data_IF_455855098879
#
_entry.id   IF_455855098879
#
_cell.length_a   1.000
_cell.length_b   1.000
_cell.length_c   1.000
_cell.angle_alpha   90.00
_cell.angle_beta   90.00
_cell.angle_gamma   90.00
#
_symmetry.space_group_name_H-M   'P 1'
#
loop_
_entity.id
_entity.type
_entity.pdbx_description
1 polymer ?
#
# COMPACT_ATOMS: atom_id res chain seq x y z
N UNK A 1 40.04 -11.72 -6.70
CA UNK A 1 39.78 -10.82 -7.35
C UNK A 1 38.40 -10.44 -7.64
N UNK A 2 37.56 -10.32 -6.94
CA UNK A 2 36.20 -9.73 -7.57
C UNK A 2 35.65 -8.18 -7.49
N UNK A 3 35.92 -7.51 -8.24
CA UNK A 3 35.46 -6.51 -8.72
C UNK A 3 34.50 -5.92 -8.04
N UNK A 4 34.16 -5.34 -7.12
CA UNK A 4 33.26 -4.38 -6.47
C UNK A 4 32.76 -3.25 -7.48
N UNK A 5 31.75 -3.40 -8.30
CA UNK A 5 31.40 -2.00 -8.99
C UNK A 5 30.75 -1.33 -7.92
N UNK A 6 31.14 -0.46 -7.19
CA UNK A 6 30.81 0.59 -6.98
C UNK A 6 30.12 1.60 -8.06
N UNK A 7 28.93 1.10 -7.98
CA UNK A 7 28.12 2.30 -8.83
C UNK A 7 28.02 3.69 -7.77
N UNK A 8 28.08 4.78 -8.36
CA UNK A 8 28.02 5.77 -7.98
C UNK A 8 26.85 6.59 -7.34
N UNK A 9 26.47 6.71 -6.09
CA UNK A 9 25.46 7.30 -5.54
C UNK A 9 23.73 7.84 -6.58
N UNK A 10 23.30 6.49 -6.34
CA UNK A 10 22.37 6.59 -7.41
C UNK A 10 21.31 7.23 -5.98
N UNK A 11 21.00 7.41 -4.67
CA UNK A 11 20.24 7.50 -4.38
C UNK A 11 19.61 6.70 -3.37
N UNK A 12 19.84 5.41 -3.88
CA UNK A 12 19.15 4.15 -3.50
C UNK A 12 20.15 3.49 -3.08
N UNK A 13 19.74 1.99 -2.01
CA UNK A 13 20.37 1.05 -1.41
C UNK A 13 19.85 -0.53 -2.07
N UNK A 14 20.24 -1.52 -1.85
CA UNK A 14 19.34 -2.49 -2.74
C UNK A 14 19.15 -3.22 -1.07
N UNK A 15 17.79 -3.45 -0.77
CA UNK A 15 17.23 -3.94 0.32
C UNK A 15 16.82 -5.69 -0.11
N UNK A 16 17.20 -6.64 0.36
CA UNK A 16 17.09 -7.34 0.84
C UNK A 16 15.69 -7.84 1.07
N UNK A 17 14.32 -8.98 0.75
CA UNK A 17 12.94 -8.97 1.02
C UNK A 17 12.96 -10.33 1.29
N UNK A 18 12.33 -10.48 2.30
CA UNK A 18 11.64 -11.84 2.77
C UNK A 18 12.83 -13.00 2.86
N UNK A 19 13.88 -12.38 3.82
CA UNK A 19 15.25 -13.47 4.34
C UNK A 19 16.19 -13.08 3.04
N UNK A 20 15.92 -12.59 1.53
CA UNK A 20 17.16 -12.47 0.85
C UNK A 20 16.01 -13.14 -0.62
N UNK A 21 15.07 -14.10 -0.48
CA UNK A 21 14.58 -14.16 -1.61
C UNK A 21 14.12 -13.52 -3.05
N UNK A 22 13.65 -12.25 -2.04
CA UNK A 22 13.63 -11.14 -3.38
C UNK A 22 13.97 -9.90 -3.14
N UNK A 23 14.40 -8.82 -3.78
CA UNK A 23 15.21 -7.76 -3.98
C UNK A 23 14.68 -6.61 -4.50
N UNK A 24 14.81 -5.45 -3.74
CA UNK A 24 14.50 -3.93 -4.45
C UNK A 24 15.73 -3.18 -4.05
N UNK A 25 15.49 -2.24 -4.79
CA UNK A 25 16.43 -0.68 -4.73
C UNK A 25 15.00 0.10 -3.94
N UNK A 26 15.77 0.57 -2.54
CA UNK A 26 14.93 1.20 -1.82
C UNK A 26 15.68 3.13 -1.67
N UNK A 27 15.23 3.98 -1.66
CA UNK A 27 15.63 5.07 -1.49
C UNK A 27 16.60 5.19 0.15
N UNK A 28 17.85 6.24 -0.11
CA UNK A 28 18.43 6.39 0.94
C UNK A 28 17.22 6.94 1.77
N UNK A 29 17.60 7.06 3.12
CA UNK A 29 16.72 7.97 4.26
C UNK A 29 15.34 7.06 4.18
N UNK A 30 15.10 6.08 3.80
CA UNK A 30 14.02 5.49 4.41
C UNK A 30 14.58 3.94 5.49
N UNK A 31 13.79 3.81 6.20
CA UNK A 31 14.51 2.89 7.41
C UNK A 31 13.13 1.72 7.39
N UNK A 32 13.70 0.52 7.31
CA UNK A 32 12.82 -0.42 7.68
C UNK A 32 12.43 -0.64 9.17
N UNK A 33 11.04 -0.52 9.33
CA UNK A 33 10.22 -0.72 10.05
C UNK A 33 9.85 -1.94 10.92
N UNK A 34 10.60 -3.35 10.09
CA UNK A 34 10.80 -4.40 11.32
C UNK A 34 11.38 -4.53 12.38
N UNK A 35 12.34 -3.64 12.39
CA UNK A 35 13.45 -3.49 13.21
C UNK A 35 12.69 -2.73 14.63
N UNK A 36 11.48 -2.11 14.87
CA UNK A 36 10.88 -1.39 15.49
C UNK A 36 9.69 -1.78 16.01
N UNK A 37 8.72 -2.61 15.00
CA UNK A 37 7.44 -3.09 15.05
C UNK A 37 7.27 -4.42 14.64
N UNK A 38 6.39 -5.22 14.96
CA UNK A 38 6.17 -6.38 14.74
C UNK A 38 5.54 -6.51 13.23
N UNK A 39 6.17 -6.81 12.19
CA UNK A 39 5.35 -6.85 11.02
C UNK A 39 4.92 -8.52 10.67
N UNK A 40 3.81 -8.75 10.34
CA UNK A 40 3.57 -9.56 9.67
C UNK A 40 4.46 -10.29 8.81
N UNK A 41 4.93 -11.59 8.45
CA UNK A 41 6.12 -12.24 7.88
C UNK A 41 5.68 -12.03 6.16
N UNK A 42 4.28 -11.69 6.18
CA UNK A 42 4.36 -11.71 4.33
C UNK A 42 4.35 -10.14 3.71
N UNK A 43 4.89 -9.05 4.96
CA UNK A 43 4.68 -7.74 4.75
C UNK A 43 6.47 -7.62 5.04
N UNK A 44 6.69 -6.48 4.52
CA UNK A 44 8.09 -5.47 4.44
C UNK A 44 8.19 -4.18 4.34
N UNK A 45 8.21 -3.01 5.28
CA UNK A 45 8.02 -1.77 5.62
C UNK A 45 8.67 -0.84 5.82
N UNK A 46 8.91 0.33 4.88
CA UNK A 46 10.30 1.14 4.90
C UNK A 46 9.25 2.95 4.84
N UNK A 47 10.35 3.37 5.99
CA UNK A 47 9.51 4.66 6.23
C UNK A 47 10.56 5.75 6.32
N UNK A 48 10.41 6.80 5.31
CA UNK A 48 10.98 8.09 5.41
C UNK A 48 11.08 8.45 6.28
N UNK A 49 12.27 8.93 6.72
CA UNK A 49 12.67 9.24 8.00
C UNK A 49 12.80 10.80 8.36
N UNK A 50 12.38 11.63 7.27
CA UNK A 50 11.92 13.08 6.99
C UNK A 50 10.12 13.37 6.54
N UNK A 51 9.73 12.59 5.67
CA UNK A 51 8.76 12.78 4.81
C UNK A 51 7.62 12.23 5.24
N UNK A 52 7.70 11.14 5.96
CA UNK A 52 7.01 9.69 6.80
C UNK A 52 5.94 9.52 5.50
N UNK A 53 6.69 9.40 4.00
CA UNK A 53 6.43 8.25 3.17
C UNK A 53 7.12 6.96 3.29
N UNK A 54 5.66 6.36 3.00
CA UNK A 54 5.88 5.11 3.35
C UNK A 54 6.03 3.95 2.38
N UNK A 55 6.81 2.99 2.16
CA UNK A 55 6.66 2.26 1.41
C UNK A 55 6.60 0.67 1.70
N UNK A 56 5.47 0.09 1.72
CA UNK A 56 4.71 -1.19 2.15
C UNK A 56 4.93 -1.96 0.69
N UNK A 57 5.47 -3.40 0.86
CA UNK A 57 5.35 -4.64 -0.01
C UNK A 57 5.21 -5.81 0.64
N UNK A 58 3.98 -6.24 0.52
CA UNK A 58 2.90 -7.46 0.63
C UNK A 58 3.26 -8.59 -0.45
N UNK A 59 2.59 -9.69 0.01
CA UNK A 59 2.77 -10.87 -0.13
C UNK A 59 1.49 -11.30 -0.32
N UNK A 60 0.35 -11.71 -0.88
CA UNK A 60 -0.87 -12.69 -0.31
C UNK A 60 -1.59 -13.21 -2.11
N UNK A 61 -2.27 -13.85 -1.58
CA UNK A 61 -3.06 -15.03 -2.05
C UNK A 61 -3.72 -14.03 -3.50
N UNK A 62 -2.94 -14.93 -4.80
CA UNK A 62 -3.49 -14.39 -5.81
C UNK A 62 -5.40 -14.39 -6.09
N UNK A 63 -6.10 -13.23 -6.15
CA UNK A 63 -7.59 -13.08 -6.39
C UNK A 63 -8.02 -13.86 -7.79
N UNK A 64 -8.85 -14.25 -7.48
CA UNK A 64 -9.11 -15.40 -8.35
C UNK A 64 -10.31 -15.01 -8.96
N UNK A 65 -10.56 -15.21 -10.46
CA UNK A 65 -11.88 -14.34 -10.62
C UNK A 65 -13.28 -14.91 -10.45
N UNK A 66 -13.91 -14.24 -9.87
CA UNK A 66 -15.27 -14.33 -9.04
C UNK A 66 -14.97 -14.67 -7.68
N UNK A 67 -13.90 -14.64 -6.96
CA UNK A 67 -13.55 -14.54 -5.27
C UNK A 67 -14.46 -13.09 -4.68
N UNK A 68 -14.07 -12.14 -5.13
CA UNK A 68 -14.07 -10.74 -4.62
C UNK A 68 -15.33 -10.00 -6.06
N UNK A 69 -15.79 -9.48 -5.00
CA UNK A 69 -17.27 -8.06 -5.38
C UNK A 69 -16.88 -6.72 -5.15
N UNK A 70 -16.18 -6.09 -6.51
CA UNK A 70 -15.83 -4.65 -6.36
C UNK A 70 -17.24 -4.13 -5.94
N UNK A 71 -16.83 -2.46 -5.20
CA UNK A 71 -18.05 -1.62 -5.21
C UNK A 71 -18.29 -1.30 -6.84
N UNK A 72 -19.66 -0.97 -6.87
CA UNK A 72 -20.21 -0.49 -8.35
C UNK A 72 -19.78 0.67 -8.72
N UNK A 73 -19.79 1.58 -7.86
CA UNK A 73 -18.48 2.99 -8.68
C UNK A 73 -17.44 2.68 -9.21
N UNK A 74 -16.78 1.46 -8.51
CA UNK A 74 -15.67 1.78 -8.84
C UNK A 74 -15.29 0.81 -9.75
N UNK A 75 -16.24 -0.48 -10.24
CA UNK A 75 -16.44 -1.27 -11.27
C UNK A 75 -17.31 -0.63 -12.45
N UNK A 76 -17.87 0.47 -12.32
CA UNK A 76 -17.99 1.30 -13.39
C UNK A 76 -16.79 2.04 -14.08
N UNK A 77 -16.09 2.27 -13.78
CA UNK A 77 -14.63 2.94 -13.85
C UNK A 77 -13.92 2.02 -14.83
N UNK A 78 -14.35 0.45 -15.20
CA UNK A 78 -13.70 -0.28 -16.30
C UNK A 78 -14.81 -0.60 -17.53
N UNK A 79 -15.64 -0.03 -17.17
CA UNK A 79 -16.44 -0.56 -18.12
C UNK A 79 -16.47 0.01 -19.73
N UNK A 80 -15.18 0.37 -19.84
CA UNK A 80 -14.50 0.77 -21.06
C UNK A 80 -13.49 -0.15 -21.89
N UNK A 81 -13.01 -0.74 -20.85
CA UNK A 81 -11.94 -2.05 -21.17
C UNK A 81 -12.65 -3.46 -21.76
N UNK A 82 -11.55 -3.93 -22.53
CA UNK A 82 -12.11 -5.11 -23.02
C UNK A 82 -12.07 -6.37 -22.23
N UNK A 83 -12.86 -7.67 -21.99
CA UNK A 83 -13.24 -8.44 -21.38
C UNK A 83 -11.90 -9.10 -20.36
N UNK A 84 -11.17 -9.66 -21.05
CA UNK A 84 -9.69 -10.50 -21.05
C UNK A 84 -8.99 -9.27 -19.76
N UNK A 85 -9.00 -8.16 -19.93
CA UNK A 85 -8.15 -7.10 -19.80
C UNK A 85 -9.27 -6.82 -17.75
N UNK A 86 -9.97 -6.53 -18.12
CA UNK A 86 -10.82 -6.53 -17.11
C UNK A 86 -11.24 -7.09 -15.83
N UNK A 87 -10.81 -8.42 -16.12
CA UNK A 87 -11.09 -9.40 -14.52
C UNK A 87 -9.51 -8.82 -13.98
N UNK A 88 -8.41 -8.84 -15.01
CA UNK A 88 -7.07 -8.09 -14.51
C UNK A 88 -6.91 -7.19 -13.92
N UNK A 89 -7.66 -5.87 -14.32
CA UNK A 89 -7.88 -4.49 -13.55
C UNK A 89 -8.96 -4.55 -12.46
N UNK A 90 -9.59 -5.41 -12.26
CA UNK A 90 -10.96 -5.68 -11.67
C UNK A 90 -10.19 -6.25 -9.84
N UNK A 91 -9.15 -6.98 -10.24
CA UNK A 91 -8.18 -7.30 -9.09
C UNK A 91 -7.57 -6.59 -8.48
N UNK A 92 -6.79 -5.69 -9.76
CA UNK A 92 -5.95 -4.29 -9.40
C UNK A 92 -6.80 -3.39 -8.38
N UNK A 93 -8.18 -3.24 -8.51
CA UNK A 93 -8.62 -2.22 -8.12
C UNK A 93 -9.57 -2.87 -6.49
N UNK A 94 -10.03 -4.34 -6.55
CA UNK A 94 -10.21 -5.14 -5.13
C UNK A 94 -8.83 -4.27 -4.45
N UNK A 95 -7.95 -4.81 -4.18
CA UNK A 95 -6.64 -4.83 -3.85
C UNK A 95 -6.49 -3.69 -3.62
N UNK A 96 -6.38 -2.35 -4.54
CA UNK A 96 -6.63 -0.55 -3.94
C UNK A 96 -7.75 -0.71 -2.65
N UNK A 97 -8.78 -0.96 -3.20
CA UNK A 97 -9.96 -0.95 -2.45
C UNK A 97 -9.74 -1.60 -1.14
N UNK A 98 -9.56 -2.61 -0.76
CA UNK A 98 -9.41 -3.60 0.59
C UNK A 98 -8.22 -2.21 1.42
N UNK A 99 -7.25 -2.18 0.95
CA UNK A 99 -6.06 -1.74 1.16
C UNK A 99 -6.51 -0.04 1.88
N UNK A 100 -7.12 0.93 0.62
CA UNK A 100 -7.68 2.25 1.00
C UNK A 100 -8.60 2.13 2.10
N UNK A 101 -9.44 1.11 2.16
CA UNK A 101 -10.65 1.34 3.11
C UNK A 101 -10.40 0.43 4.65
N UNK A 102 -9.23 -0.36 4.68
CA UNK A 102 -9.13 -0.87 5.76
C UNK A 102 -9.22 -0.27 7.11
N UNK A 103 -8.85 0.90 7.17
CA UNK A 103 -8.96 2.10 8.07
C UNK A 103 -10.59 2.35 8.48
N UNK A 104 -11.61 2.27 7.80
CA UNK A 104 -12.55 3.39 7.75
C UNK A 104 -12.66 4.41 6.54
N UNK A 105 -11.47 4.43 6.06
CA UNK A 105 -10.98 6.12 5.01
C UNK A 105 -11.80 5.72 3.75
N UNK A 106 -11.79 6.39 3.03
CA UNK A 106 -12.30 7.01 1.84
C UNK A 106 -11.18 7.11 0.97
N UNK A 107 -11.85 6.78 -0.67
CA UNK A 107 -10.87 7.10 -1.66
C UNK A 107 -11.41 7.74 -3.33
N UNK A 108 -10.82 8.07 -3.65
CA UNK A 108 -10.77 8.71 -5.15
C UNK A 108 -9.82 7.89 -5.85
N UNK A 109 -10.10 7.40 -7.01
CA UNK A 109 -9.16 6.71 -8.01
C UNK A 109 -8.74 8.12 -8.94
N UNK A 110 -7.13 8.32 -8.55
CA UNK A 110 -6.92 9.31 -9.49
C UNK A 110 -6.31 8.74 -10.97
N UNK A 111 -5.72 7.70 -11.15
CA UNK A 111 -5.28 7.08 -11.98
C UNK A 111 -5.80 5.53 -12.14
N UNK A 112 -6.09 5.70 -13.51
CA UNK A 112 -6.78 4.11 -13.95
C UNK A 112 -5.92 2.99 -13.52
N UNK A 113 -6.11 1.48 -13.13
CA UNK A 113 -4.78 0.26 -13.50
C UNK A 113 -4.73 0.60 -15.26
N UNK A 114 -3.46 0.81 -15.42
CA UNK A 114 -2.30 0.10 -15.97
C UNK A 114 -1.52 -0.30 -16.49
N UNK A 115 -0.84 -1.77 -17.41
CA UNK A 115 -0.47 -2.57 -17.38
C UNK A 115 1.13 -1.46 -17.18
N UNK A 116 1.88 -2.29 -16.68
CA UNK A 116 3.66 -1.42 -16.36
C UNK A 116 4.33 -2.56 -16.42
N UNK A 117 5.92 -2.68 -17.75
CA UNK A 117 6.41 -3.96 -17.73
C UNK A 117 7.30 -3.80 -16.30
N UNK A 118 7.19 -4.62 -15.69
CA UNK A 118 8.34 -4.91 -14.87
C UNK A 118 9.62 -5.74 -15.66
N UNK A 119 10.95 -5.21 -15.14
CA UNK A 119 11.79 -5.57 -15.94
C UNK A 119 12.54 -7.04 -15.43
N UNK A 120 12.32 -7.42 -14.08
CA UNK A 120 12.90 -8.55 -13.44
C UNK A 120 12.27 -9.55 -13.13
N UNK A 121 11.07 -9.56 -13.16
CA UNK A 121 9.58 -10.27 -13.22
C UNK A 121 8.69 -10.85 -14.07
N UNK A 122 8.89 -12.01 -15.01
CA UNK A 122 8.34 -12.21 -16.41
C UNK A 122 6.59 -12.44 -15.48
N UNK A 123 6.02 -11.55 -15.44
CA UNK A 123 4.43 -11.91 -15.09
C UNK A 123 3.74 -10.59 -15.66
N UNK A 124 2.72 -10.20 -15.57
CA UNK A 124 1.51 -9.11 -15.60
C UNK A 124 1.56 -8.27 -14.45
N UNK A 125 1.66 -7.25 -14.88
CA UNK A 125 2.01 -6.13 -13.35
C UNK A 125 1.20 -4.82 -14.25
N UNK A 126 0.56 -4.22 -13.21
CA UNK A 126 -0.53 -2.99 -13.51
C UNK A 126 -0.13 -1.79 -12.33
N UNK A 127 -0.14 -0.39 -12.24
CA UNK A 127 -0.40 0.46 -11.42
C UNK A 127 -1.07 1.35 -11.62
N UNK A 128 -1.76 1.90 -10.64
CA UNK A 128 -2.71 2.61 -10.20
C UNK A 128 -2.23 3.85 -9.15
N UNK A 129 -3.28 4.75 -8.99
CA UNK A 129 -3.10 6.01 -7.51
C UNK A 129 -4.44 6.06 -6.92
N UNK A 130 -4.76 6.25 -5.97
CA UNK A 130 -5.65 7.15 -5.64
C UNK A 130 -5.32 8.26 -4.68
N UNK A 131 -6.30 8.91 -4.14
CA UNK A 131 -6.41 9.98 -2.82
C UNK A 131 -6.61 9.15 -2.01
N UNK A 132 -6.82 9.03 -0.74
CA UNK A 132 -7.02 8.45 0.23
C UNK A 132 -7.37 9.84 1.16
N UNK A 133 -8.84 9.29 1.93
CA UNK A 133 -9.31 10.78 2.19
C UNK A 133 -9.63 9.91 3.95
N UNK A 134 -8.60 10.52 5.11
CA UNK A 134 -9.07 9.60 6.36
C UNK A 134 -9.81 10.24 7.53
N UNK A 135 -10.99 9.50 7.78
CA UNK A 135 -11.68 9.71 8.71
C UNK A 135 -11.95 9.65 10.18
N UNK A 136 -10.96 10.44 10.66
CA UNK A 136 -11.12 10.62 12.38
C UNK A 136 -9.70 10.92 12.66
N UNK A 137 -9.22 11.12 13.97
CA UNK A 137 -7.96 11.58 14.68
C UNK A 137 -7.48 10.34 15.03
N UNK A 138 -6.77 9.40 13.83
CA UNK A 138 -6.10 8.34 14.49
C UNK A 138 -4.24 8.48 13.85
N UNK A 139 -3.57 8.31 14.38
CA UNK A 139 -2.17 8.87 14.42
C UNK A 139 -1.61 8.00 13.25
N UNK A 140 -0.54 9.00 12.32
CA UNK A 140 -0.24 8.07 11.08
C UNK A 140 0.78 6.66 11.48
N UNK A 141 1.46 6.80 12.72
CA UNK A 141 2.04 5.19 13.01
C UNK A 141 0.71 4.53 13.27
N UNK A 142 -0.26 4.77 13.67
CA UNK A 142 -1.46 3.80 14.72
C UNK A 142 -1.98 3.41 12.88
N UNK A 143 -2.17 4.57 12.00
CA UNK A 143 -2.56 4.09 10.64
C UNK A 143 -1.42 2.87 9.72
N UNK A 144 -0.43 3.72 9.86
CA UNK A 144 0.22 2.64 9.49
C UNK A 144 0.05 1.08 9.86
N UNK A 145 0.47 0.76 10.94
CA UNK A 145 0.21 -0.71 12.41
C UNK A 145 -1.38 -0.93 11.81
N UNK A 146 -2.42 -0.20 11.71
CA UNK A 146 -3.51 -1.08 11.49
C UNK A 146 -3.65 -1.93 10.05
N UNK A 147 -2.79 -0.72 9.22
CA UNK A 147 -2.44 -1.55 7.53
C UNK A 147 -1.28 -2.86 7.68
N UNK A 148 -0.65 -2.93 8.59
CA UNK A 148 -0.12 -3.79 8.73
C UNK A 148 -0.61 -4.90 9.77
N UNK A 149 -2.39 -5.11 10.19
CA UNK A 149 -2.90 -5.99 11.20
C UNK A 149 -4.06 -7.16 10.24
N UNK A 150 -4.52 -5.72 9.06
CA UNK A 150 -5.76 -6.66 9.02
C UNK A 150 -6.04 -7.46 7.22
N UNK A 151 -4.34 -8.36 6.67
CA UNK A 151 -4.37 -8.92 5.94
C UNK A 151 -4.51 -10.68 5.96
N UNK A 152 -4.48 -10.72 7.56
CA UNK A 152 -5.05 -11.93 8.01
C UNK A 152 -6.42 -12.50 7.97
N UNK A 153 -7.18 -11.91 8.16
CA UNK A 153 -8.62 -12.23 8.07
C UNK A 153 -9.42 -12.32 6.88
N UNK A 154 -8.83 -13.55 6.16
CA UNK A 154 -10.35 -14.12 5.36
C UNK A 154 -10.45 -15.76 5.52
N UNK A 155 -10.96 -15.89 6.41
CA UNK A 155 -11.90 -17.04 7.10
C UNK A 155 -13.18 -17.06 8.10
N UNK A 156 -14.46 -17.36 8.24
CA UNK A 156 -15.04 -17.65 8.79
C UNK A 156 -16.07 -16.86 9.53
N UNK A 157 -17.13 -16.59 9.24
CA UNK A 157 -18.63 -16.15 9.81
C UNK A 157 -19.36 -15.32 10.57
N UNK A 158 -20.03 -14.92 9.92
CA UNK A 158 -21.45 -14.32 10.74
C UNK A 158 -21.91 -14.67 12.38
N UNK A 159 -21.91 -13.31 12.34
CA UNK A 159 -23.62 -13.30 13.05
C UNK A 159 -23.40 -12.30 14.17
N UNK A 160 -24.85 -11.70 14.22
CA UNK A 160 -25.14 -11.59 15.46
C UNK A 160 -24.59 -10.15 16.84
N UNK A 161 -25.33 -8.91 17.03
CA UNK A 161 -25.12 -8.23 18.04
C UNK A 161 -25.91 -8.81 19.19
N UNK A 162 -24.86 -8.60 20.87
CA UNK A 162 -25.43 -8.91 21.71
C UNK A 162 -24.72 -7.68 23.08
N UNK A 163 -25.73 -7.39 24.10
CA UNK A 163 -25.98 -6.25 24.60
C UNK A 163 -25.43 -6.66 25.65
N UNK A 164 -25.38 -5.09 26.64
CA UNK A 164 -24.97 -5.61 28.33
C UNK A 164 -23.82 -4.63 29.03
N UNK A 165 -24.15 -3.72 29.22
CA UNK A 165 -24.13 -3.02 30.21
C UNK A 165 -23.42 -2.37 31.29
N UNK A 166 -23.40 -0.67 31.53
CA UNK A 166 -23.13 -0.62 33.59
C UNK A 166 -23.16 0.97 33.27
N UNK A 167 -23.37 1.59 34.10
CA UNK A 167 -24.01 2.90 34.20
C UNK A 167 -22.65 4.01 34.24
N UNK A 168 -22.31 5.44 34.61
CA UNK A 168 -21.71 6.23 34.74
C UNK A 168 -21.70 7.89 34.29
N UNK A 169 -22.37 8.26 34.79
CA UNK A 169 -21.92 10.22 35.36
C UNK A 169 -22.61 10.93 33.58
N UNK A 170 -23.68 11.68 33.77
CA UNK A 170 -23.99 12.86 33.29
C UNK A 170 -22.99 13.63 33.57
N UNK A 171 -22.01 14.50 32.35
CA UNK A 171 -21.70 15.84 32.20
C UNK A 171 -21.78 16.18 31.17
N UNK A 172 -22.48 17.23 31.52
CA UNK A 172 -22.65 18.41 30.44
C UNK A 172 -21.97 19.35 29.81
N UNK A 173 -20.94 18.72 28.59
CA UNK A 173 -20.27 19.24 28.08
C UNK A 173 -20.95 20.43 26.72
N UNK A 174 -20.67 21.47 26.79
CA UNK A 174 -21.36 22.38 25.79
C UNK A 174 -19.62 21.68 24.60
N UNK A 175 -20.29 20.97 23.60
CA UNK A 175 -19.37 20.86 22.70
C UNK A 175 -19.41 22.20 21.50
N UNK A 176 -18.40 22.77 21.50
CA UNK A 176 -17.68 23.42 20.55
C UNK A 176 -18.11 22.39 19.70
N UNK A 177 -18.08 23.21 18.05
CA UNK A 177 -18.34 22.11 16.98
C UNK A 177 -16.57 21.90 16.70
N UNK A 178 -16.69 20.41 16.48
CA UNK A 178 -15.16 20.18 16.21
C UNK A 178 -14.97 20.05 14.70
N UNK A 179 -14.13 20.53 14.25
CA UNK A 179 -14.09 20.48 13.40
C UNK A 179 -12.96 19.55 12.68
N UNK A 180 -13.80 18.67 12.12
CA UNK A 180 -13.29 17.29 11.62
C UNK A 180 -11.77 17.60 11.10
N UNK A 181 -10.79 17.12 11.75
CA UNK A 181 -9.89 17.35 10.35
C UNK A 181 -9.30 16.29 9.63
N UNK A 182 -10.20 15.99 8.22
CA UNK A 182 -9.91 15.28 7.38
C UNK A 182 -8.20 15.71 6.93
N UNK A 183 -7.61 14.24 7.12
CA UNK A 183 -5.95 14.20 6.76
C UNK A 183 -5.99 13.42 5.04
N UNK A 184 -5.48 13.72 4.08
CA UNK A 184 -5.53 13.33 2.74
C UNK A 184 -4.04 12.96 2.40
N UNK A 185 -3.88 11.63 1.77
CA UNK A 185 -2.46 10.90 1.10
C UNK A 185 -2.57 10.49 0.40
N UNK A 186 -1.90 10.51 -0.93
CA UNK A 186 -1.99 9.77 -1.92
C UNK A 186 -1.28 8.41 -2.13
N UNK A 187 -2.00 7.13 -2.48
CA UNK A 187 -1.42 5.75 -2.29
C UNK A 187 -1.25 5.62 -3.95
N UNK A 188 0.04 5.32 -3.97
CA UNK A 188 0.49 5.07 -5.34
C UNK A 188 0.64 3.74 -5.48
N UNK A 189 0.18 2.55 -6.37
CA UNK A 189 -0.26 1.34 -6.22
C UNK A 189 0.55 0.64 -7.20
N UNK A 190 1.05 -0.68 -7.05
CA UNK A 190 1.85 -1.62 -7.76
C UNK A 190 1.49 -2.90 -7.34
N UNK A 191 1.22 -3.44 -8.87
CA UNK A 191 0.70 -5.17 -8.18
C UNK A 191 1.73 -5.97 -9.46
N UNK A 192 2.14 -7.11 -8.79
CA UNK A 192 2.82 -8.19 -9.76
C UNK A 192 1.76 -9.44 -9.57
N UNK A 193 1.33 -9.75 -10.66
CA UNK A 193 0.38 -10.96 -10.85
C UNK A 193 1.15 -12.49 -10.94
N UNK A 194 1.28 -13.28 -9.79
CA UNK A 194 2.40 -14.54 -10.68
C UNK A 194 0.94 -16.05 -10.09
N UNK A 195 0.59 -15.76 -11.39
CA UNK A 195 -0.63 -17.03 -11.59
C UNK A 195 0.38 -18.63 -11.25
N UNK A 196 1.22 -18.86 -11.40
CA UNK A 196 1.86 -20.12 -11.56
C UNK A 196 1.89 -20.39 -10.07
N UNK A 197 2.27 -19.16 -9.11
CA UNK A 197 2.30 -19.54 -8.03
C UNK A 197 1.17 -18.98 -7.14
N UNK A 198 0.26 -18.82 -7.56
CA UNK A 198 -1.39 -18.27 -6.98
C UNK A 198 -1.00 -17.16 -5.96
N UNK A 199 0.12 -16.15 -6.02
CA UNK A 199 0.33 -15.38 -5.47
C UNK A 199 0.43 -14.02 -6.15
N UNK A 200 -0.20 -13.48 -5.53
CA UNK A 200 -0.11 -11.40 -5.98
C UNK A 200 0.84 -11.03 -5.39
N UNK A 201 1.72 -10.10 -5.70
CA UNK A 201 3.08 -8.90 -4.46
C UNK A 201 2.68 -7.56 -4.82
N UNK A 202 2.10 -7.06 -4.01
CA UNK A 202 1.80 -5.59 -4.07
C UNK A 202 2.90 -4.64 -3.17
N UNK A 203 2.66 -3.41 -3.76
CA UNK A 203 3.52 -2.24 -3.60
C UNK A 203 2.80 -1.23 -3.41
N UNK A 204 2.86 -0.39 -2.37
CA UNK A 204 2.24 0.73 -1.91
C UNK A 204 3.37 1.76 -1.60
N UNK A 205 3.30 2.82 -1.94
CA UNK A 205 4.14 4.32 -1.58
C UNK A 205 2.75 5.76 -1.22
N UNK A 206 2.69 5.36 0.00
CA UNK A 206 1.74 6.24 0.87
C UNK A 206 2.40 7.45 0.69
N UNK A 207 1.89 8.46 0.47
CA UNK A 207 2.22 10.01 0.69
C UNK A 207 1.14 10.89 1.67
N UNK A 208 1.89 11.15 2.51
CA UNK A 208 0.79 11.71 3.71
C UNK A 208 0.87 13.54 3.80
N UNK A 209 -0.30 14.46 2.83
CA UNK A 209 -0.26 15.33 2.22
C UNK A 209 -0.43 16.09 3.32
N UNK A 210 -1.22 15.85 4.80
CA UNK A 210 -1.42 16.57 5.70
C UNK A 210 0.04 17.38 6.46
N UNK A 211 1.23 15.97 7.05
CA UNK A 211 2.41 15.96 7.22
C UNK A 211 3.04 16.89 6.77
N UNK A 212 2.97 16.90 5.39
CA UNK A 212 3.79 17.39 4.58
C UNK A 212 3.40 19.29 4.60
N UNK A 213 2.46 19.73 4.48
CA UNK A 213 1.87 20.88 4.32
C UNK A 213 2.17 21.01 5.91
N UNK A 214 1.83 20.76 7.29
CA UNK A 214 2.16 20.88 8.46
C UNK A 214 3.83 21.49 8.42
N UNK A 215 4.72 20.76 7.99
CA UNK A 215 6.23 21.39 8.00
C UNK A 215 6.23 22.75 7.42
N UNK A 216 5.02 23.51 6.86
CA UNK A 216 5.49 24.76 6.60
C UNK A 216 6.07 25.02 4.99
N UNK A 217 6.52 24.43 4.41
CA UNK A 217 7.29 24.29 3.37
C UNK A 217 6.48 24.38 2.44
N UNK A 218 6.62 25.30 0.90
CA UNK A 218 5.97 25.42 0.02
C UNK A 218 5.97 24.65 -0.93
N UNK A 219 5.15 23.70 -1.69
CA UNK A 219 5.30 22.57 -2.27
C UNK A 219 6.08 21.30 -1.86
N UNK A 220 5.88 20.81 -0.73
CA UNK A 220 6.05 19.79 0.17
C UNK A 220 5.77 18.87 -0.80
N UNK A 221 4.18 18.72 -0.64
CA UNK A 221 3.33 17.68 -1.21
C UNK A 221 3.62 17.20 -2.50
N UNK A 222 3.90 18.87 -3.33
CA UNK A 222 3.85 17.93 -4.96
C UNK A 222 5.25 17.78 -4.98
N UNK A 223 6.75 18.35 -4.02
CA UNK A 223 7.74 17.74 -4.76
C UNK A 223 7.83 16.25 -4.03
N UNK A 224 7.09 15.37 -3.00
CA UNK A 224 6.97 14.33 -2.81
C UNK A 224 6.31 13.76 -3.22
N UNK A 225 5.17 13.67 -4.09
CA UNK A 225 4.73 12.83 -5.02
C UNK A 225 5.48 12.68 -6.68
N UNK A 226 6.14 13.69 -6.35
CA UNK A 226 6.97 13.75 -7.71
C UNK A 226 7.85 12.19 -7.42
N UNK A 227 8.54 12.66 -6.19
CA UNK A 227 9.55 11.72 -5.64
C UNK A 227 8.53 10.33 -5.53
N UNK A 228 7.57 10.12 -5.15
CA UNK A 228 6.96 8.80 -5.13
C UNK A 228 6.81 8.30 -6.19
N UNK A 229 6.97 9.46 -7.55
CA UNK A 229 6.47 8.59 -8.92
C UNK A 229 7.91 7.90 -9.06
N UNK A 230 9.36 8.41 -8.91
CA UNK A 230 10.10 8.43 -9.08
C UNK A 230 10.52 6.88 -8.50
N UNK A 231 10.43 6.90 -7.63
CA UNK A 231 10.57 5.95 -6.59
C UNK A 231 9.54 4.47 -7.11
N UNK A 232 8.41 4.74 -7.05
CA UNK A 232 7.65 3.94 -7.74
C UNK A 232 8.76 3.06 -8.88
N UNK A 233 8.92 4.42 -9.99
CA UNK A 233 9.36 3.70 -10.77
C UNK A 233 10.65 3.17 -10.86
N UNK A 234 11.50 3.17 -9.81
CA UNK A 234 12.74 2.60 -9.60
C UNK A 234 12.69 1.52 -9.48
N UNK A 235 11.39 0.81 -8.50
CA UNK A 235 11.04 -0.59 -7.76
C UNK A 235 10.82 -1.13 -8.57
N UNK A 236 9.76 -0.95 -9.98
CA UNK A 236 9.26 -1.54 -10.87
C UNK A 236 10.38 -2.27 -11.84
N UNK A 237 11.71 -1.63 -11.76
CA UNK A 237 12.95 -2.09 -12.68
C UNK A 237 13.93 -2.64 -11.88
N UNK A 238 13.76 -2.52 -10.70
CA UNK A 238 14.54 -3.21 -9.40
C UNK A 238 13.89 -4.57 -8.93
N UNK A 239 12.65 -4.86 -8.74
CA UNK A 239 12.26 -5.62 -7.76
C UNK A 239 12.54 -6.97 -8.33
N UNK A 240 12.70 -7.68 -7.64
CA UNK A 240 13.46 -9.13 -8.79
C UNK A 240 13.14 -10.15 -7.44
N UNK A 241 12.99 -11.21 -7.83
CA UNK A 241 12.83 -12.30 -7.39
C UNK A 241 14.08 -13.59 -7.61
N UNK A 242 14.40 -13.72 -6.57
CA UNK A 242 15.95 -14.55 -6.48
C UNK A 242 15.88 -15.71 -5.93
N UNK A 243 14.66 -16.40 -4.84
CA UNK A 243 14.23 -17.61 -4.70
C UNK A 243 12.70 -17.79 -4.74
N UNK A 244 12.71 -18.65 -5.70
CA UNK A 244 10.85 -19.48 -5.83
C UNK A 244 10.61 -20.33 -5.05
N UNK A 245 11.03 -20.90 -4.07
CA UNK A 245 10.56 -21.35 -3.13
C UNK A 245 9.98 -20.98 -2.36
N UNK A 246 10.20 -19.42 -1.85
CA UNK A 246 9.45 -18.66 -1.13
C UNK A 246 7.96 -18.80 -1.48
N UNK A 247 7.14 -19.07 -2.77
CA UNK A 247 5.79 -19.33 -2.99
C UNK A 247 5.57 -20.46 -2.68
N UNK A 248 6.16 -21.99 -2.07
CA UNK A 248 5.94 -23.37 -1.86
C UNK A 248 6.25 -23.69 -3.58
N UNK A 249 6.93 -23.32 -4.28
CA UNK A 249 8.07 -24.27 -5.18
C UNK A 249 8.88 -25.56 -4.70
#
# INVERSE_FOLDING_TARGET
>A
MAESTTDSDTGYELAELYGGAMKVLIPKGFANMGSIYPIPDNQEVFRSTSTKTNIIIELVERLEPGSYTLPEEVAAQLETSSDTNKEELSAVLYHLHDMCTSNGDTYEILDLPKPYPVQLIPSPAYTCQALVTAKGKISDTQRLLNMLSDSTQQATSTSTPASTGTAGTAGTTVTAPITEHESTSTCHFFLVRLAQYGTDILVYINVPHDMLEESGVPGAVAQEEMRAHDIMANMMRSLGIIDYCLFGG
#
